data_IF_232197038914
#
_entry.id   IF_232197038914
#
_cell.length_a   1.000
_cell.length_b   1.000
_cell.length_c   1.000
_cell.angle_alpha   90.00
_cell.angle_beta   90.00
_cell.angle_gamma   90.00
#
_symmetry.space_group_name_H-M   'P 1'
#
loop_
_entity.id
_entity.type
_entity.pdbx_description
1 polymer ?
#
# COMPACT_ATOMS: atom_id res chain seq x y z
N UNK A 1 -0.92 -4.59 2.14
CA UNK A 1 -2.25 -5.18 1.47
C UNK A 1 -1.99 -5.28 0.43
N UNK A 2 -1.90 -6.06 -0.82
CA UNK A 2 -1.63 -6.82 -1.37
C UNK A 2 -2.92 -7.58 -2.36
N UNK A 3 -3.32 -7.01 -3.43
CA UNK A 3 -3.99 -8.21 -3.96
C UNK A 3 -3.25 -9.07 -5.22
N UNK A 4 -3.13 -10.35 -5.27
CA UNK A 4 -2.23 -10.89 -5.90
C UNK A 4 -2.87 -11.66 -7.01
N UNK A 5 -4.18 -12.16 -6.75
CA UNK A 5 -4.85 -13.01 -7.92
C UNK A 5 -6.59 -11.89 -8.09
N UNK A 6 -7.40 -12.68 -8.97
CA UNK A 6 -8.70 -12.49 -8.70
C UNK A 6 -9.38 -14.02 -9.19
N UNK A 7 -9.88 -13.83 -7.63
CA UNK A 7 -10.81 -14.64 -7.66
C UNK A 7 -12.36 -14.75 -7.34
N UNK A 8 -13.55 -15.13 -8.14
CA UNK A 8 -14.57 -15.64 -7.96
C UNK A 8 -15.33 -16.75 -7.04
N UNK A 9 -14.37 -17.55 -6.47
CA UNK A 9 -14.19 -18.31 -5.71
C UNK A 9 -14.45 -18.23 -4.36
N UNK A 10 -15.39 -18.33 -3.75
CA UNK A 10 -15.68 -18.14 -2.38
C UNK A 10 -15.79 -19.35 -1.16
N UNK A 11 -15.29 -19.45 -0.04
CA UNK A 11 -14.59 -18.20 0.63
C UNK A 11 -13.36 -18.01 0.41
N UNK A 12 -13.11 -16.27 0.75
CA UNK A 12 -11.98 -15.48 0.12
C UNK A 12 -10.61 -16.03 1.22
N UNK A 13 -11.11 -16.77 2.46
CA UNK A 13 -10.47 -17.37 3.72
C UNK A 13 -9.29 -18.33 2.70
N UNK A 14 -9.89 -18.94 1.91
CA UNK A 14 -9.43 -20.44 1.28
C UNK A 14 -8.56 -19.78 0.03
N UNK A 15 -9.26 -18.98 -1.18
CA UNK A 15 -8.80 -18.54 -2.13
C UNK A 15 -7.54 -17.60 -2.23
N UNK A 16 -7.65 -16.20 -0.91
CA UNK A 16 -6.77 -15.64 -0.38
C UNK A 16 -6.62 -14.88 -1.60
N UNK A 17 -6.96 -14.17 -2.26
CA UNK A 17 -6.82 -13.70 -3.23
C UNK A 17 -6.07 -11.99 -2.89
N UNK A 18 -6.21 -11.61 -1.58
CA UNK A 18 -5.62 -10.83 -1.22
C UNK A 18 -4.81 -11.28 0.01
N UNK A 19 -3.30 -10.67 0.20
CA UNK A 19 -2.27 -10.81 1.08
C UNK A 19 -1.83 -9.47 1.82
N UNK A 20 -1.33 -9.72 3.05
CA UNK A 20 -1.05 -8.71 3.94
C UNK A 20 0.36 -8.98 3.91
N UNK A 21 1.42 -8.20 3.49
CA UNK A 21 2.67 -7.97 2.78
C UNK A 21 3.67 -6.23 3.31
N UNK A 22 4.86 -6.90 3.65
CA UNK A 22 5.97 -5.87 4.24
C UNK A 22 6.33 -5.64 2.64
N UNK A 23 6.40 -4.29 2.32
CA UNK A 23 7.43 -3.63 1.13
C UNK A 23 7.81 -2.44 1.43
N UNK A 24 8.96 -2.11 0.97
CA UNK A 24 9.67 -1.40 1.25
C UNK A 24 9.19 0.13 0.18
N UNK A 25 9.28 1.20 0.83
CA UNK A 25 8.76 2.38 0.11
C UNK A 25 10.11 3.20 -0.26
N UNK A 26 10.12 3.06 -1.82
CA UNK A 26 11.07 4.93 -1.89
C UNK A 26 10.72 5.98 -1.44
N UNK A 27 11.81 6.91 -1.28
CA UNK A 27 11.79 8.39 -0.70
C UNK A 27 10.57 8.79 -1.34
N UNK A 28 9.76 9.99 -1.32
CA UNK A 28 8.86 10.25 -2.23
C UNK A 28 9.56 11.43 -3.54
N UNK A 29 9.46 11.73 -4.46
CA UNK A 29 10.05 12.72 -5.33
C UNK A 29 9.35 14.41 -5.57
N UNK A 30 10.00 14.76 -5.89
CA UNK A 30 9.37 16.61 -6.07
C UNK A 30 8.21 16.27 -6.15
N UNK A 31 7.23 17.37 -5.37
CA UNK A 31 5.57 16.95 -5.73
C UNK A 31 4.99 15.88 -4.82
N UNK A 32 5.87 14.96 -4.64
CA UNK A 32 5.31 13.77 -3.76
C UNK A 32 5.03 14.03 -2.40
N UNK A 33 4.23 13.20 -1.52
CA UNK A 33 3.86 13.04 -0.17
C UNK A 33 4.10 11.85 0.24
N UNK A 34 4.75 11.61 1.71
CA UNK A 34 5.12 10.23 1.99
C UNK A 34 3.89 10.10 3.25
N UNK A 35 2.83 9.44 2.90
CA UNK A 35 2.05 9.53 4.20
C UNK A 35 1.59 8.02 4.82
N UNK A 36 1.66 8.26 6.34
CA UNK A 36 1.56 7.20 7.05
C UNK A 36 0.09 6.86 7.47
N UNK A 37 -0.42 6.04 6.89
CA UNK A 37 -2.24 5.33 6.93
C UNK A 37 -2.22 4.62 8.19
N UNK A 38 -3.14 5.78 9.40
CA UNK A 38 -3.59 5.04 10.58
C UNK A 38 -4.22 3.86 10.13
N UNK A 39 -5.48 4.03 9.09
CA UNK A 39 -6.06 2.99 9.08
C UNK A 39 -6.72 2.84 7.29
N UNK A 40 -7.30 1.67 7.09
CA UNK A 40 -7.87 1.83 5.28
C UNK A 40 -8.83 0.55 5.36
N UNK A 41 -9.86 1.15 4.82
CA UNK A 41 -11.33 -0.29 4.76
C UNK A 41 -11.33 -0.95 3.25
N UNK A 42 -12.14 -1.66 3.13
CA UNK A 42 -12.08 -1.48 1.69
C UNK A 42 -13.53 -1.40 1.36
N UNK A 43 -13.60 -0.77 -0.02
CA UNK A 43 -15.18 -0.63 -0.45
C UNK A 43 -15.89 -1.63 -1.76
N UNK A 44 -16.51 -1.34 -2.41
CA UNK A 44 -17.34 -1.99 -3.42
C UNK A 44 -16.68 -1.92 -4.63
N UNK A 45 -15.66 -0.94 -5.13
CA UNK A 45 -15.21 -0.89 -5.94
C UNK A 45 -13.51 -1.72 -6.26
N UNK A 46 -13.09 -1.61 -4.70
CA UNK A 46 -11.90 -2.37 -4.94
C UNK A 46 -12.45 -4.00 -4.74
N UNK A 47 -13.58 -4.87 -4.45
CA UNK A 47 -14.60 -6.06 -4.46
C UNK A 47 -14.49 -6.58 -6.30
N UNK A 48 -15.01 -5.29 -6.96
CA UNK A 48 -14.94 -5.61 -8.11
C UNK A 48 -13.97 -5.89 -9.00
N UNK A 49 -12.92 -5.38 -8.26
CA UNK A 49 -11.65 -5.97 -8.80
C UNK A 49 -11.10 -7.10 -7.94
N UNK A 50 -11.04 -7.79 -7.24
CA UNK A 50 -10.78 -9.15 -6.55
C UNK A 50 -11.90 -9.99 -7.43
N UNK A 51 -13.24 -9.79 -8.05
CA UNK A 51 -14.02 -10.61 -8.71
C UNK A 51 -14.42 -10.63 -9.97
N UNK A 52 -12.97 -9.92 -10.58
CA UNK A 52 -12.58 -9.69 -12.09
C UNK A 52 -13.78 -8.71 -12.42
N UNK A 53 -14.71 -7.88 -11.95
CA UNK A 53 -15.94 -7.19 -12.89
C UNK A 53 -14.84 -5.84 -13.18
N UNK A 54 -13.80 -5.58 -12.79
CA UNK A 54 -13.02 -4.78 -13.11
C UNK A 54 -11.51 -4.97 -13.10
N UNK A 55 -11.18 -5.33 -14.22
CA UNK A 55 -9.90 -5.64 -14.77
C UNK A 55 -8.75 -4.58 -14.68
N UNK A 56 -7.99 -5.09 -13.51
CA UNK A 56 -6.29 -4.27 -13.43
C UNK A 56 -5.60 -4.74 -13.34
N UNK A 57 -4.17 -4.03 -13.72
CA UNK A 57 -2.90 -5.14 -13.14
C UNK A 57 -2.87 -5.20 -11.78
N UNK A 58 -1.92 -6.46 -12.05
CA UNK A 58 -1.31 -7.44 -10.64
C UNK A 58 -0.14 -7.56 -10.78
N UNK A 59 0.76 -7.72 -9.45
CA UNK A 59 0.19 -7.38 -8.25
C UNK A 59 -0.30 -5.69 -8.17
N UNK A 60 -1.31 -5.63 -6.85
CA UNK A 60 -1.83 -4.33 -6.77
C UNK A 60 -2.13 -3.93 -5.43
N UNK A 61 -1.12 -2.80 -5.02
CA UNK A 61 -1.39 -2.31 -3.49
C UNK A 61 -2.43 -1.62 -3.30
N UNK A 62 -3.33 -1.99 -1.91
CA UNK A 62 -4.76 -1.38 -1.21
C UNK A 62 -4.04 -1.08 0.11
N UNK A 63 -4.62 -0.03 0.59
CA UNK A 63 -3.95 0.50 1.81
C UNK A 63 -2.94 -0.14 2.34
N UNK A 64 -2.07 0.65 2.97
CA UNK A 64 -0.82 0.79 3.65
C UNK A 64 -0.74 0.35 5.10
N UNK A 65 -0.25 -0.66 5.59
CA UNK A 65 -0.42 -1.10 7.06
C UNK A 65 1.31 -1.50 7.11
N UNK A 66 2.21 -0.61 8.24
CA UNK A 66 3.36 -1.02 8.75
C UNK A 66 4.33 -0.23 7.54
N UNK A 67 5.34 0.41 8.17
CA UNK A 67 6.30 1.11 7.98
C UNK A 67 7.87 0.40 9.02
N UNK A 68 8.41 -0.04 7.81
CA UNK A 68 9.73 0.18 8.65
C UNK A 68 11.02 1.31 7.84
N UNK A 69 11.19 1.98 8.93
CA UNK A 69 12.03 2.97 8.71
C UNK A 69 13.25 2.70 9.18
N UNK A 70 14.15 1.73 7.96
CA UNK A 70 15.43 1.73 7.82
C UNK A 70 15.96 3.84 8.07
N UNK A 71 16.72 3.95 8.84
CA UNK A 71 16.96 5.27 9.32
C UNK A 71 17.73 5.99 7.99
N UNK A 72 17.58 6.99 7.78
CA UNK A 72 18.84 8.25 7.63
C UNK A 72 18.55 9.21 7.87
N UNK A 73 19.29 10.20 8.78
CA UNK A 73 19.26 11.58 9.75
C UNK A 73 19.31 12.30 8.63
N UNK A 74 19.55 12.35 7.53
CA UNK A 74 20.15 13.24 6.62
C UNK A 74 19.01 14.72 6.25
N UNK A 75 19.13 15.96 7.15
CA UNK A 75 19.15 17.19 6.63
C UNK A 75 18.49 18.26 7.78
N UNK A 76 18.71 18.01 8.99
CA UNK A 76 18.50 19.72 9.61
C UNK A 76 20.35 20.53 9.33
N UNK A 77 19.85 21.20 8.20
CA UNK A 77 20.63 22.69 8.26
C UNK A 77 20.45 23.12 9.40
N UNK A 78 21.47 23.59 10.34
CA UNK A 78 21.86 24.64 11.10
C UNK A 78 21.37 25.89 10.56
N UNK A 79 21.26 26.95 10.98
CA UNK A 79 20.72 28.06 10.45
C UNK A 79 21.84 29.21 11.38
N UNK A 80 21.90 30.48 10.51
CA UNK A 80 22.96 31.09 10.59
C UNK A 80 22.33 31.48 12.20
N UNK A 81 24.06 31.78 12.80
CA UNK A 81 24.08 32.57 14.14
C UNK A 81 23.51 34.00 14.06
N UNK A 82 22.98 34.47 14.79
CA UNK A 82 22.33 36.09 15.61
C UNK A 82 23.42 36.74 15.19
#
# INVERSE_FOLDING_TARGET
MVLRGISTARPYSETRPVEVEELELGAPREGEVLVRIAAASLCHSDLSVVGGDRVRPLPRRWGTRRWASSGDRAGRRPGPPR
#
